data_IF_142775533405
#
_entry.id   IF_142775533405
#
_cell.length_a   1.000
_cell.length_b   1.000
_cell.length_c   1.000
_cell.angle_alpha   90.00
_cell.angle_beta   90.00
_cell.angle_gamma   90.00
#
_symmetry.space_group_name_H-M   'P 1'
#
loop_
_entity.id
_entity.type
_entity.pdbx_description
1 polymer ?
#
# COMPACT_ATOMS: atom_id res chain seq x y z
N UNK A 1 57.67 -102.77 8.56
CA UNK A 1 56.94 -102.11 7.38
C UNK A 1 55.38 -101.32 7.82
N UNK A 2 54.83 -102.66 8.20
CA UNK A 2 53.84 -101.73 8.82
C UNK A 2 52.73 -100.92 9.93
N UNK A 3 53.84 -100.62 10.89
CA UNK A 3 53.75 -99.47 11.34
C UNK A 3 53.90 -97.93 10.95
N UNK A 4 54.31 -98.24 9.44
CA UNK A 4 54.75 -96.75 8.77
C UNK A 4 53.46 -96.53 7.62
N UNK A 5 52.47 -97.56 7.51
CA UNK A 5 51.61 -97.69 6.44
C UNK A 5 50.25 -97.29 7.36
N UNK A 6 50.37 -97.73 8.65
CA UNK A 6 49.38 -97.16 9.45
C UNK A 6 49.45 -95.72 9.84
N UNK A 7 50.67 -95.15 9.75
CA UNK A 7 51.02 -93.97 10.48
C UNK A 7 50.51 -93.06 8.84
N UNK A 8 50.80 -93.30 7.87
CA UNK A 8 50.63 -92.30 6.38
C UNK A 8 48.98 -92.75 6.17
N UNK A 9 47.86 -94.04 6.67
CA UNK A 9 46.54 -94.03 6.48
C UNK A 9 46.08 -93.11 7.34
N UNK A 10 46.31 -92.85 8.69
CA UNK A 10 46.47 -92.14 9.91
C UNK A 10 45.93 -90.65 9.39
N UNK A 11 47.59 -90.42 8.63
CA UNK A 11 47.48 -89.12 8.43
C UNK A 11 46.96 -88.66 7.18
N UNK A 12 46.86 -89.52 6.40
CA UNK A 12 45.40 -89.18 5.14
C UNK A 12 44.14 -89.43 5.69
N UNK A 13 43.47 -89.66 6.52
CA UNK A 13 42.03 -89.87 7.42
C UNK A 13 42.10 -88.56 8.05
N UNK A 14 43.31 -88.02 8.44
CA UNK A 14 43.09 -86.82 9.15
C UNK A 14 43.29 -85.85 8.61
N UNK A 15 43.93 -85.44 7.52
CA UNK A 15 43.85 -84.57 6.32
C UNK A 15 42.70 -84.38 5.85
N UNK A 16 42.21 -85.64 5.27
CA UNK A 16 40.57 -85.76 4.98
C UNK A 16 39.51 -84.90 5.92
N UNK A 17 39.76 -85.31 6.73
CA UNK A 17 38.83 -84.79 7.90
C UNK A 17 38.86 -83.45 8.35
N UNK A 18 40.15 -83.24 7.93
CA UNK A 18 40.58 -81.85 8.64
C UNK A 18 39.86 -80.43 7.38
N UNK A 19 40.27 -81.17 6.35
CA UNK A 19 40.18 -80.57 5.05
C UNK A 19 38.31 -80.43 4.86
N UNK A 20 37.46 -81.63 5.47
CA UNK A 20 36.09 -81.45 5.14
C UNK A 20 35.57 -80.86 6.00
N UNK A 21 36.25 -80.85 7.68
CA UNK A 21 35.50 -79.67 8.58
C UNK A 21 35.89 -78.13 8.04
N UNK A 22 36.97 -78.05 7.73
CA UNK A 22 37.33 -76.84 6.61
C UNK A 22 36.20 -76.05 5.67
N UNK A 23 36.35 -77.31 4.98
CA UNK A 23 35.13 -77.04 3.91
C UNK A 23 33.83 -76.69 4.58
N UNK A 24 33.07 -77.63 5.41
CA UNK A 24 32.13 -77.10 6.29
C UNK A 24 31.81 -76.00 6.92
N UNK A 25 33.38 -75.71 8.25
CA UNK A 25 33.31 -74.31 8.38
C UNK A 25 33.13 -72.96 7.44
N UNK A 26 33.89 -73.36 6.17
CA UNK A 26 33.87 -72.33 5.17
C UNK A 26 32.51 -72.14 4.45
N UNK A 27 31.81 -73.00 4.30
CA UNK A 27 30.61 -73.13 3.84
C UNK A 27 29.71 -72.89 4.70
N UNK A 28 30.06 -72.67 6.23
CA UNK A 28 28.89 -72.31 7.20
C UNK A 28 29.18 -70.57 7.29
N UNK A 29 30.19 -70.25 7.09
CA UNK A 29 30.48 -68.81 7.30
C UNK A 29 30.35 -67.71 5.59
N UNK A 30 30.57 -68.86 4.97
CA UNK A 30 29.17 -68.19 3.49
C UNK A 30 28.37 -68.12 3.86
N UNK A 31 27.55 -69.52 3.95
CA UNK A 31 25.81 -69.19 4.73
C UNK A 31 25.46 -68.15 5.88
N UNK A 32 26.49 -67.77 6.26
CA UNK A 32 26.13 -66.56 7.33
C UNK A 32 26.42 -65.21 6.53
N UNK A 33 27.38 -65.15 5.72
CA UNK A 33 27.72 -63.81 4.95
C UNK A 33 26.65 -63.73 3.70
N UNK A 34 25.75 -64.80 3.33
CA UNK A 34 24.54 -64.55 2.63
C UNK A 34 23.28 -64.44 3.16
N UNK A 35 23.30 -64.80 4.38
CA UNK A 35 22.02 -64.35 5.34
C UNK A 35 22.28 -62.95 5.91
N UNK A 36 23.81 -62.53 5.91
CA UNK A 36 23.55 -60.78 6.30
C UNK A 36 23.75 -60.11 4.98
N UNK A 37 23.85 -60.26 3.98
CA UNK A 37 23.69 -59.85 2.84
C UNK A 37 22.55 -59.37 1.95
N UNK A 38 21.70 -61.05 2.58
CA UNK A 38 20.11 -60.76 2.54
C UNK A 38 19.31 -59.74 3.25
N UNK A 39 20.01 -60.04 4.09
CA UNK A 39 18.81 -58.59 5.01
C UNK A 39 19.76 -57.09 4.86
N UNK A 40 20.68 -57.03 3.94
CA UNK A 40 20.79 -56.18 3.49
C UNK A 40 20.61 -55.43 2.79
N UNK A 41 19.80 -56.42 1.63
CA UNK A 41 18.91 -55.98 0.56
C UNK A 41 17.68 -55.97 0.54
N UNK A 42 17.52 -56.49 1.96
CA UNK A 42 16.06 -56.37 2.28
C UNK A 42 15.62 -54.93 3.21
N UNK A 43 16.74 -54.63 3.66
CA UNK A 43 16.70 -53.10 4.21
C UNK A 43 16.99 -51.94 2.82
N UNK A 44 17.49 -52.22 2.13
CA UNK A 44 17.71 -51.36 1.07
C UNK A 44 16.73 -51.12 0.10
N UNK A 45 16.11 -52.11 -0.07
CA UNK A 45 14.25 -52.18 -0.68
C UNK A 45 13.84 -51.54 -0.18
N UNK A 46 13.45 -51.76 1.53
CA UNK A 46 12.68 -50.83 1.99
C UNK A 46 12.97 -49.59 1.69
N UNK A 47 14.33 -48.66 2.12
CA UNK A 47 14.32 -47.27 1.43
C UNK A 47 14.10 -46.96 0.33
N UNK A 48 14.45 -47.64 -0.90
CA UNK A 48 13.90 -47.20 -2.24
C UNK A 48 12.64 -47.05 -2.52
N UNK A 49 11.66 -48.17 -1.90
CA UNK A 49 10.28 -47.66 -1.63
C UNK A 49 10.31 -46.58 -1.11
N UNK A 50 10.64 -46.48 0.08
CA UNK A 50 10.07 -45.00 1.32
C UNK A 50 10.58 -43.96 0.21
N UNK A 51 12.06 -43.86 -0.69
CA UNK A 51 12.24 -42.84 -1.41
C UNK A 51 11.29 -42.53 -2.31
N UNK A 52 10.64 -43.11 -3.41
CA UNK A 52 9.90 -43.35 -4.37
C UNK A 52 8.76 -42.81 -3.80
N UNK A 53 7.92 -43.03 -2.78
CA UNK A 53 6.61 -42.86 -2.11
C UNK A 53 7.30 -40.74 -1.90
N UNK A 54 8.03 -40.40 -1.69
CA UNK A 54 8.39 -39.48 -1.03
C UNK A 54 8.64 -38.95 -2.31
N UNK A 55 9.63 -38.68 -3.50
CA UNK A 55 9.59 -38.51 -4.56
C UNK A 55 8.04 -38.41 -5.37
N UNK A 56 7.28 -39.22 -5.24
CA UNK A 56 6.21 -39.31 -5.35
C UNK A 56 5.00 -37.59 -5.22
N UNK A 57 5.30 -38.20 -3.56
CA UNK A 57 4.78 -36.43 -2.85
C UNK A 57 5.09 -35.50 -3.50
N UNK A 58 6.73 -35.11 -3.57
CA UNK A 58 7.19 -34.06 -4.18
C UNK A 58 6.66 -33.54 -5.22
N UNK A 59 7.04 -34.54 -6.73
CA UNK A 59 6.38 -34.10 -7.51
C UNK A 59 5.00 -33.65 -7.68
N UNK A 60 3.88 -34.44 -6.77
CA UNK A 60 3.02 -33.96 -6.99
C UNK A 60 2.43 -32.18 -6.59
N UNK A 61 3.71 -32.19 -5.08
CA UNK A 61 3.54 -30.58 -4.48
C UNK A 61 4.43 -29.45 -5.47
N UNK A 62 5.71 -30.19 -6.69
CA UNK A 62 6.22 -29.67 -7.28
C UNK A 62 4.52 -28.96 -8.36
N UNK A 63 4.14 -29.61 -8.99
CA UNK A 63 3.09 -29.24 -9.85
C UNK A 63 2.17 -28.56 -8.98
N UNK A 64 1.36 -28.67 -7.79
CA UNK A 64 0.80 -27.68 -7.72
C UNK A 64 1.40 -26.35 -6.97
N UNK A 65 2.49 -26.62 -6.77
CA UNK A 65 3.12 -25.19 -7.10
C UNK A 65 3.21 -24.55 -8.47
N UNK A 66 3.36 -25.08 -9.51
CA UNK A 66 3.71 -24.28 -10.66
C UNK A 66 2.31 -24.02 -10.84
N UNK A 67 0.99 -24.71 -11.03
CA UNK A 67 -0.37 -24.37 -10.84
C UNK A 67 -0.45 -23.34 -10.40
N UNK A 68 -0.18 -22.89 -9.13
CA UNK A 68 -0.79 -21.91 -8.29
C UNK A 68 0.47 -20.40 -8.64
N UNK A 69 1.55 -20.43 -9.08
CA UNK A 69 2.62 -19.36 -9.93
C UNK A 69 1.75 -19.10 -10.74
N UNK A 70 1.21 -19.86 -11.75
CA UNK A 70 0.96 -19.63 -13.31
C UNK A 70 -0.27 -18.80 -12.85
N UNK A 71 -1.58 -19.08 -11.90
CA UNK A 71 -2.32 -18.37 -11.39
C UNK A 71 -2.35 -17.02 -10.81
N UNK A 72 -0.90 -16.99 -10.04
CA UNK A 72 -0.41 -15.49 -9.71
C UNK A 72 0.12 -14.70 -10.57
N UNK A 73 0.92 -15.30 -11.10
CA UNK A 73 1.08 -14.50 -12.62
C UNK A 73 0.36 -14.15 -13.12
N UNK A 74 -1.09 -14.47 -13.95
CA UNK A 74 -2.46 -14.51 -14.23
C UNK A 74 -3.15 -13.36 -13.61
N UNK A 75 -3.21 -13.37 -12.61
CA UNK A 75 -3.70 -12.53 -11.59
C UNK A 75 -2.82 -10.97 -11.55
N UNK A 76 -1.56 -11.24 -11.15
CA UNK A 76 -0.81 -9.83 -11.07
C UNK A 76 -1.07 -9.40 -12.74
N UNK A 77 -0.97 -9.71 -13.94
CA UNK A 77 -1.31 -9.42 -15.21
C UNK A 77 -2.58 -8.35 -15.03
N UNK A 78 -3.24 -9.57 -14.33
CA UNK A 78 -5.11 -8.76 -15.12
C UNK A 78 -5.29 -7.30 -13.98
N UNK A 79 -4.52 -7.53 -12.70
CA UNK A 79 -4.39 -6.03 -11.69
C UNK A 79 -3.51 -5.04 -12.76
N UNK A 80 -2.10 -5.06 -13.15
CA UNK A 80 -1.61 -4.29 -13.79
C UNK A 80 -2.14 -3.84 -15.43
N UNK A 81 -3.04 -4.63 -16.10
CA UNK A 81 -4.21 -4.06 -16.86
C UNK A 81 -5.32 -2.87 -16.42
N UNK A 82 -5.96 -3.69 -14.96
CA UNK A 82 -6.56 -2.96 -14.48
C UNK A 82 -5.89 -1.89 -13.82
N UNK A 83 -5.31 -1.56 -13.51
CA UNK A 83 -4.46 -0.41 -13.07
C UNK A 83 -4.31 0.40 -14.45
N UNK A 84 -3.66 -0.06 -15.39
CA UNK A 84 -3.29 1.18 -16.43
C UNK A 84 -4.85 1.39 -17.74
N UNK A 85 -5.61 0.48 -17.50
CA UNK A 85 -7.28 0.90 -17.81
C UNK A 85 -7.89 1.80 -17.19
N UNK A 86 -7.56 1.77 -15.51
CA UNK A 86 -8.31 2.77 -14.81
C UNK A 86 -7.31 3.99 -13.93
N UNK A 87 -5.83 4.11 -14.68
CA UNK A 87 -5.22 5.37 -14.47
C UNK A 87 -5.80 6.63 -15.24
N UNK A 88 -5.83 7.42 -14.00
CA UNK A 88 -6.71 8.79 -14.01
C UNK A 88 -5.21 9.59 -14.61
N UNK A 89 -4.26 8.96 -14.42
CA UNK A 89 -2.98 10.30 -14.96
C UNK A 89 -2.93 9.95 -16.36
N UNK A 90 -3.80 9.11 -17.35
CA UNK A 90 -3.55 9.27 -18.93
C UNK A 90 -5.10 9.92 -19.20
N UNK A 91 -4.83 10.64 -20.13
CA UNK A 91 -5.71 11.73 -20.48
C UNK A 91 -6.50 11.00 -21.34
N UNK A 92 -6.43 9.54 -22.35
CA UNK A 92 -6.99 8.86 -22.36
C UNK A 92 -8.45 8.45 -22.19
N UNK A 93 -7.73 7.87 -20.52
CA UNK A 93 -8.95 7.27 -19.90
C UNK A 93 -9.75 7.60 -19.51
N UNK A 94 -9.26 9.28 -19.13
CA UNK A 94 -10.28 10.21 -18.30
C UNK A 94 -11.27 10.83 -19.94
N UNK A 95 -10.97 10.75 -20.76
CA UNK A 95 -11.82 11.12 -22.17
C UNK A 95 -12.80 9.80 -22.22
N UNK A 96 -12.50 8.50 -21.94
CA UNK A 96 -13.17 7.41 -21.90
C UNK A 96 -14.30 8.07 -21.11
N UNK A 97 -13.69 7.46 -19.85
CA UNK A 97 -15.02 7.76 -18.61
C UNK A 97 -15.77 8.97 -18.57
N UNK A 98 -14.95 9.97 -19.04
CA UNK A 98 -16.34 11.36 -19.42
C UNK A 98 -17.00 10.74 -20.51
N UNK A 99 -17.06 10.66 -21.35
CA UNK A 99 -17.47 10.14 -22.54
C UNK A 99 -18.67 9.22 -22.44
N UNK A 100 -18.43 8.22 -21.35
CA UNK A 100 -19.48 7.16 -21.30
C UNK A 100 -20.43 7.93 -19.73
N UNK A 101 -20.34 9.00 -19.12
CA UNK A 101 -21.09 9.43 -18.41
C UNK A 101 -21.80 10.56 -18.71
N UNK A 102 -22.71 10.46 -18.24
CA UNK A 102 -24.05 12.30 -18.14
C UNK A 102 -23.62 12.50 -17.48
N UNK A 103 -22.86 14.27 -17.69
CA UNK A 103 -22.64 15.50 -16.71
C UNK A 103 -24.06 16.26 -16.26
N UNK A 104 -24.11 16.55 -15.45
CA UNK A 104 -25.04 18.30 -14.97
C UNK A 104 -24.43 19.16 -13.99
N UNK A 105 -24.89 20.28 -14.50
CA UNK A 105 -24.49 21.18 -13.72
C UNK A 105 -25.14 21.01 -12.31
N UNK A 106 -24.40 21.91 -11.31
CA UNK A 106 -24.61 21.76 -9.97
C UNK A 106 -24.41 22.86 -9.26
N UNK A 107 -25.29 23.50 -7.74
CA UNK A 107 -24.60 25.25 -7.21
C UNK A 107 -23.48 24.40 -7.07
N UNK A 108 -22.43 25.40 -7.08
CA UNK A 108 -20.99 25.59 -6.69
C UNK A 108 -21.20 25.58 -5.07
N UNK A 109 -21.77 26.51 -4.78
CA UNK A 109 -21.76 26.98 -3.08
C UNK A 109 -23.35 25.84 -2.60
N UNK A 110 -22.66 25.27 -1.49
CA UNK A 110 -24.16 24.48 -0.64
C UNK A 110 -24.96 25.37 -0.16
N UNK A 111 -26.18 25.27 -0.22
CA UNK A 111 -27.39 25.66 0.31
C UNK A 111 -27.17 26.18 1.48
N UNK A 112 -26.45 25.62 2.48
CA UNK A 112 -26.18 26.24 3.46
C UNK A 112 -25.22 27.71 3.91
N UNK A 113 -24.36 27.41 3.11
CA UNK A 113 -22.98 28.60 2.95
C UNK A 113 -23.78 29.77 2.00
N UNK A 114 -24.76 29.58 1.41
CA UNK A 114 -25.47 30.70 0.54
C UNK A 114 -25.27 32.23 1.42
N UNK A 115 -25.98 31.90 2.36
CA UNK A 115 -26.36 33.58 3.55
C UNK A 115 -24.97 33.99 3.43
N UNK A 116 -23.69 33.78 3.20
CA UNK A 116 -22.50 34.20 3.99
C UNK A 116 -22.18 34.59 2.88
N UNK A 117 -22.08 33.95 1.50
CA UNK A 117 -22.51 34.87 0.34
C UNK A 117 -22.82 35.48 -0.21
N UNK A 118 -23.99 36.15 0.20
CA UNK A 118 -24.27 37.11 -0.07
C UNK A 118 -24.30 38.16 1.27
N UNK A 119 -24.17 37.55 2.48
CA UNK A 119 -23.35 39.00 3.03
C UNK A 119 -22.36 39.33 3.48
N UNK A 120 -21.15 38.71 2.26
CA UNK A 120 -19.99 39.03 1.38
C UNK A 120 -19.76 39.92 0.81
N UNK A 121 -21.01 39.89 0.11
CA UNK A 121 -21.43 40.66 -1.50
C UNK A 121 -21.60 41.97 -1.32
N UNK A 122 -22.68 42.30 -0.23
CA UNK A 122 -22.80 43.30 0.79
C UNK A 122 -21.96 43.90 1.33
N UNK A 123 -21.18 43.18 2.18
CA UNK A 123 -19.90 43.98 2.73
C UNK A 123 -18.80 44.15 1.82
N UNK A 124 -19.03 43.67 0.62
CA UNK A 124 -17.74 43.79 -0.24
C UNK A 124 -18.22 45.77 -0.73
N UNK A 125 -19.57 45.81 -1.28
CA UNK A 125 -20.18 46.78 -2.02
C UNK A 125 -20.32 47.99 -0.98
N UNK A 126 -20.45 48.22 0.18
CA UNK A 126 -19.99 48.60 1.10
C UNK A 126 -19.01 49.28 2.03
N UNK A 127 -17.89 48.13 2.39
CA UNK A 127 -16.79 48.82 2.62
C UNK A 127 -15.32 49.06 2.27
N UNK A 128 -15.76 47.81 0.49
CA UNK A 128 -14.34 47.71 0.02
C UNK A 128 -14.95 47.36 -1.69
N UNK A 129 -15.59 48.38 -2.22
CA UNK A 129 -16.10 48.02 -3.66
C UNK A 129 -14.66 47.92 -4.47
N UNK A 130 -13.63 48.00 -4.47
CA UNK A 130 -12.24 47.57 -5.26
C UNK A 130 -11.80 45.89 -4.80
N UNK A 131 -12.94 44.99 -4.23
CA UNK A 131 -12.21 43.86 -3.67
C UNK A 131 -13.24 43.35 -4.58
N UNK A 132 -12.73 41.70 -4.66
CA UNK A 132 -13.40 40.70 -5.11
C UNK A 132 -13.53 39.50 -4.40
N UNK A 133 -14.31 38.41 -4.25
CA UNK A 133 -14.12 37.39 -4.01
C UNK A 133 -14.33 36.13 -5.20
N UNK A 134 -13.80 34.74 -4.42
CA UNK A 134 -13.64 33.23 -5.10
C UNK A 134 -14.42 32.40 -4.21
N UNK A 135 -15.51 31.74 -4.41
CA UNK A 135 -16.03 30.67 -3.95
C UNK A 135 -14.64 28.84 -4.24
N UNK A 136 -14.75 28.04 -3.53
CA UNK A 136 -14.42 27.02 -3.64
C UNK A 136 -13.01 26.86 -4.97
N UNK A 137 -12.05 27.54 -3.88
CA UNK A 137 -10.82 27.60 -4.67
C UNK A 137 -9.54 26.91 -3.93
N UNK A 138 -9.11 26.28 -5.20
CA UNK A 138 -7.86 25.01 -4.50
C UNK A 138 -6.73 26.12 -3.97
N UNK A 139 -6.62 25.90 -3.03
CA UNK A 139 -5.20 26.18 -1.94
C UNK A 139 -3.91 26.75 -2.53
N UNK A 140 -3.95 25.66 -4.00
CA UNK A 140 -2.85 25.50 -4.81
C UNK A 140 -2.91 26.57 -5.42
N UNK A 141 -3.94 27.14 -5.87
CA UNK A 141 -4.46 28.52 -6.59
C UNK A 141 -3.28 29.77 -5.87
N UNK A 142 -3.65 29.67 -4.87
CA UNK A 142 -3.15 30.93 -3.98
C UNK A 142 -2.12 31.12 -3.22
N UNK A 143 -1.69 29.73 -2.74
CA UNK A 143 -0.46 29.21 -1.76
C UNK A 143 0.29 28.53 -2.68
N UNK A 144 1.81 28.68 -2.38
CA UNK A 144 3.10 28.60 -2.89
C UNK A 144 4.19 28.51 -1.49
N UNK A 145 4.34 27.16 -2.22
CA UNK A 145 6.15 27.50 -1.26
C UNK A 145 6.72 28.38 -1.70
N UNK A 146 7.79 28.31 -0.93
CA UNK A 146 9.05 29.07 -1.20
C UNK A 146 10.32 28.01 -3.15
N UNK A 147 10.69 28.65 -3.83
CA UNK A 147 11.30 27.92 -4.35
C UNK A 147 12.88 27.74 -3.99
N UNK A 148 12.94 26.58 -3.51
CA UNK A 148 14.59 25.82 -3.50
C UNK A 148 14.28 24.40 -3.93
N UNK A 149 15.22 24.13 -5.41
CA UNK A 149 15.46 23.07 -5.83
C UNK A 149 15.95 21.88 -4.98
N UNK A 150 16.56 22.34 -4.09
CA UNK A 150 17.75 21.65 -3.29
C UNK A 150 16.82 20.88 -2.06
N UNK A 151 15.12 21.67 -1.85
CA UNK A 151 14.26 20.84 -0.48
C UNK A 151 13.24 20.20 -1.21
N UNK A 152 13.43 18.91 -1.24
CA UNK A 152 12.51 18.09 -1.68
C UNK A 152 11.18 17.94 -0.44
N UNK A 153 11.11 18.47 0.35
CA UNK A 153 10.27 18.95 1.51
C UNK A 153 9.24 19.81 0.45
N UNK A 154 9.59 20.65 -0.24
CA UNK A 154 8.63 21.55 -1.01
C UNK A 154 7.59 21.33 -1.85
N UNK A 155 8.24 19.58 -2.51
CA UNK A 155 7.31 18.98 -2.97
C UNK A 155 5.68 18.40 -2.27
N UNK A 156 6.60 17.91 -1.38
CA UNK A 156 5.93 17.04 -0.33
C UNK A 156 4.76 18.33 0.39
N UNK A 157 5.52 19.35 0.59
CA UNK A 157 4.48 20.34 1.25
C UNK A 157 3.23 20.70 0.52
N UNK A 158 4.15 20.84 -0.58
CA UNK A 158 2.82 21.96 -1.71
C UNK A 158 1.67 20.29 -2.48
N UNK A 159 1.88 19.55 -2.25
CA UNK A 159 1.10 18.48 -2.33
C UNK A 159 0.02 18.11 -1.36
N UNK A 160 0.46 18.06 -0.18
CA UNK A 160 -0.24 17.98 1.14
C UNK A 160 -1.59 18.92 1.33
N UNK A 161 -1.13 20.15 0.71
CA UNK A 161 -2.42 21.34 0.98
C UNK A 161 -2.96 21.71 -0.70
N UNK A 162 -2.34 21.15 -1.71
CA UNK A 162 -2.71 22.44 -3.16
C UNK A 162 -3.86 21.04 -3.32
N UNK A 163 -4.69 20.25 -3.45
CA UNK A 163 -5.62 19.93 -3.51
C UNK A 163 -6.75 20.33 -2.53
N UNK A 164 -6.52 21.08 -1.52
CA UNK A 164 -7.99 21.68 -0.71
C UNK A 164 -8.14 22.86 -1.04
N UNK A 165 -9.67 23.01 -0.55
CA UNK A 165 -10.30 23.84 -1.02
C UNK A 165 -10.94 24.57 -0.10
N UNK A 166 -10.55 26.27 -0.08
CA UNK A 166 -11.27 27.06 0.70
C UNK A 166 -12.82 27.18 0.37
N UNK A 167 -14.02 27.55 1.26
CA UNK A 167 -15.07 28.08 0.52
C UNK A 167 -15.39 29.25 0.04
N UNK A 168 -14.79 30.19 0.83
CA UNK A 168 -14.62 31.62 -0.05
C UNK A 168 -13.09 32.01 0.52
N UNK A 169 -12.56 32.65 -0.93
CA UNK A 169 -11.41 33.60 -1.14
C UNK A 169 -11.75 35.20 -1.28
N UNK A 170 -11.33 35.60 -0.17
CA UNK A 170 -11.41 37.51 -0.64
C UNK A 170 -10.26 37.90 -0.77
N UNK A 171 -10.21 38.67 -2.39
CA UNK A 171 -8.94 39.28 -2.45
C UNK A 171 -9.24 40.59 -3.18
N UNK A 172 -7.64 41.45 -2.71
CA UNK A 172 -7.85 42.89 -2.85
C UNK A 172 -7.79 43.41 -4.29
N UNK A 173 -7.65 44.52 -4.37
CA UNK A 173 -7.87 45.60 -5.79
C UNK A 173 -6.50 44.80 -7.03
N UNK A 174 -5.67 44.34 -6.06
CA UNK A 174 -4.24 43.65 -6.74
C UNK A 174 -4.72 42.14 -7.42
N UNK A 175 -5.59 41.47 -6.75
CA UNK A 175 -6.05 39.92 -6.84
C UNK A 175 -4.99 39.44 -5.71
N UNK A 176 -4.37 39.69 -4.49
CA UNK A 176 -3.97 39.59 -3.62
C UNK A 176 -5.00 39.25 -2.29
N UNK A 177 -4.48 37.78 -2.09
CA UNK A 177 -5.26 37.21 -0.63
C UNK A 177 -5.62 37.78 0.27
N UNK A 178 -6.22 38.25 1.31
CA UNK A 178 -6.40 38.59 1.90
C UNK A 178 -6.99 38.15 3.06
N UNK A 179 -8.24 37.29 3.08
CA UNK A 179 -9.34 36.76 3.95
C UNK A 179 -9.44 35.42 3.51
N UNK A 180 -9.39 34.01 4.04
CA UNK A 180 -9.91 33.04 3.65
C UNK A 180 -11.44 32.73 4.78
N UNK A 181 -12.51 32.32 4.21
CA UNK A 181 -13.92 32.03 4.89
C UNK A 181 -13.95 30.47 4.85
N UNK A 182 -14.39 30.03 5.74
CA UNK A 182 -15.13 28.42 5.93
C UNK A 182 -16.47 28.51 6.18
N UNK A 183 -17.37 27.80 5.59
CA UNK A 183 -18.36 27.75 6.59
C UNK A 183 -18.83 26.13 6.90
N UNK A 184 -19.11 26.19 8.64
CA UNK A 184 -18.94 24.94 9.15
C UNK A 184 -20.28 24.13 8.78
N UNK A 185 -21.17 24.09 8.26
CA UNK A 185 -22.35 23.36 8.10
C UNK A 185 -22.37 21.97 8.92
N UNK A 186 -23.67 21.25 8.75
CA UNK A 186 -24.16 20.50 9.51
C UNK A 186 -23.45 19.57 9.07
N UNK A 187 -22.64 18.93 8.80
CA UNK A 187 -22.27 17.37 8.24
C UNK A 187 -20.36 17.54 8.75
N UNK A 188 -20.14 18.44 9.33
CA UNK A 188 -18.67 19.23 10.35
C UNK A 188 -18.25 17.90 11.23
N UNK A 189 -19.54 17.80 11.78
CA UNK A 189 -18.69 17.05 13.34
C UNK A 189 -19.50 15.25 13.02
N UNK A 190 -19.22 14.83 11.83
CA UNK A 190 -19.82 13.43 11.35
C UNK A 190 -18.20 12.50 10.95
N UNK A 191 -17.59 13.18 11.21
CA UNK A 191 -16.26 12.25 10.88
C UNK A 191 -14.68 12.66 11.56
N UNK A 192 -13.64 11.48 12.34
CA UNK A 192 -12.99 12.17 12.44
C UNK A 192 -11.70 12.86 11.72
N UNK A 193 -12.02 12.57 10.15
CA UNK A 193 -11.27 13.55 9.33
C UNK A 193 -11.43 14.65 8.95
N UNK A 194 -12.69 15.26 9.47
CA UNK A 194 -12.78 16.53 9.40
C UNK A 194 -11.94 17.61 10.15
N UNK A 195 -11.38 17.23 10.93
CA UNK A 195 -10.34 17.83 12.18
C UNK A 195 -9.11 17.98 11.30
N UNK A 196 -8.66 16.56 11.61
CA UNK A 196 -7.52 16.32 10.84
C UNK A 196 -6.75 16.74 9.37
N UNK A 197 -8.29 16.95 8.17
CA UNK A 197 -8.04 17.76 7.20
C UNK A 197 -8.22 19.64 7.42
N UNK A 198 -9.00 19.84 8.52
CA UNK A 198 -8.88 21.33 8.64
C UNK A 198 -7.56 22.08 9.38
N UNK A 199 -6.82 21.21 10.13
CA UNK A 199 -5.65 21.41 10.81
C UNK A 199 -4.39 21.48 9.30
N UNK A 200 -4.38 21.00 8.61
CA UNK A 200 -3.74 21.16 7.16
C UNK A 200 -4.03 22.38 6.70
N UNK A 201 -5.26 22.82 6.36
CA UNK A 201 -5.92 24.39 6.06
C UNK A 201 -5.47 25.24 6.97
N UNK A 202 -5.60 25.65 8.52
CA UNK A 202 -5.06 25.93 9.68
C UNK A 202 -3.43 26.48 9.21
N UNK A 203 -2.70 25.22 9.15
CA UNK A 203 -1.25 25.64 8.95
C UNK A 203 -0.88 25.95 7.65
N UNK A 204 -1.39 25.64 6.91
CA UNK A 204 -0.71 26.25 5.57
C UNK A 204 -1.51 27.54 5.35
N UNK A 205 -2.44 28.30 6.16
CA UNK A 205 -3.05 29.48 5.74
C UNK A 205 -2.09 30.33 6.52
N UNK A 206 -2.20 29.96 7.88
CA UNK A 206 -1.09 30.34 9.36
C UNK A 206 0.27 30.40 8.25
N UNK A 207 1.10 29.86 7.64
CA UNK A 207 2.47 30.12 7.19
C UNK A 207 2.46 31.33 5.80
N UNK A 208 0.82 31.18 5.57
CA UNK A 208 0.96 31.55 4.34
C UNK A 208 0.77 33.31 4.46
N UNK A 209 0.30 33.54 5.66
CA UNK A 209 -0.05 34.59 6.36
C UNK A 209 -1.30 35.21 6.20
N UNK A 210 -2.36 34.39 5.74
CA UNK A 210 -3.59 34.34 5.50
C UNK A 210 -4.72 34.33 6.13
N UNK A 211 -5.49 35.11 7.10
CA UNK A 211 -6.38 35.02 8.42
C UNK A 211 -7.36 33.90 7.50
N UNK A 212 -7.85 33.24 8.79
CA UNK A 212 -8.89 32.22 8.60
C UNK A 212 -10.13 33.03 9.27
N UNK A 213 -11.73 32.84 8.60
CA UNK A 213 -12.73 33.03 9.66
C UNK A 213 -13.33 32.09 9.60
N UNK A 214 -13.91 31.31 10.46
CA UNK A 214 -14.68 29.88 9.99
C UNK A 214 -15.88 30.56 10.99
N UNK A 215 -17.05 30.47 10.19
CA UNK A 215 -18.67 31.10 10.33
C UNK A 215 -19.58 29.43 10.70
N UNK A 216 -19.69 29.51 12.37
CA UNK A 216 -20.56 28.44 12.60
C UNK A 216 -21.85 28.70 11.91
N UNK A 217 -22.48 27.20 11.91
CA UNK A 217 -23.82 26.71 11.82
C UNK A 217 -25.21 27.65 12.24
N UNK A 218 -26.38 28.38 11.41
CA UNK A 218 -26.98 29.08 11.78
C UNK A 218 -26.54 30.75 12.45
N UNK A 219 -25.37 31.31 12.20
CA UNK A 219 -24.88 32.44 12.57
C UNK A 219 -25.54 33.63 11.83
N UNK A 220 -25.80 34.49 12.35
CA UNK A 220 -27.07 35.23 12.05
C UNK A 220 -26.94 36.40 10.70
N UNK A 221 -26.83 37.06 10.06
CA UNK A 221 -26.54 37.53 8.80
C UNK A 221 -25.82 38.40 9.27
N UNK A 222 -26.38 39.50 10.14
CA UNK A 222 -25.72 40.62 10.70
C UNK A 222 -24.04 40.23 11.68
N UNK A 223 -24.33 39.26 12.27
CA UNK A 223 -23.21 38.91 13.20
C UNK A 223 -22.01 38.86 11.85
N UNK A 224 -22.06 38.01 10.61
CA UNK A 224 -21.41 37.39 9.76
C UNK A 224 -21.29 38.10 9.44
N UNK A 225 -21.54 39.60 8.32
CA UNK A 225 -21.01 40.69 8.48
C UNK A 225 -19.82 41.32 9.35
N UNK A 226 -19.76 41.81 10.26
CA UNK A 226 -19.31 41.95 11.92
C UNK A 226 -18.20 40.74 11.95
N UNK A 227 -18.23 39.98 11.91
CA UNK A 227 -17.06 39.22 12.15
C UNK A 227 -16.45 39.09 10.47
N UNK A 228 -17.07 39.36 9.39
CA UNK A 228 -16.35 39.66 8.06
C UNK A 228 -15.10 41.22 8.26
N UNK A 229 -16.35 41.78 8.96
CA UNK A 229 -15.62 43.16 9.12
C UNK A 229 -14.27 43.63 9.94
N UNK A 230 -14.23 42.64 11.29
CA UNK A 230 -13.06 42.73 12.15
C UNK A 230 -12.14 41.54 11.43
N UNK A 231 -12.49 40.55 10.66
CA UNK A 231 -11.35 39.53 10.37
C UNK A 231 -10.74 40.59 9.14
N UNK A 232 -11.15 40.92 8.42
CA UNK A 232 -10.83 41.81 7.20
C UNK A 232 -9.81 42.76 7.86
N UNK A 233 -10.46 43.81 8.80
CA UNK A 233 -9.56 45.10 9.24
C UNK A 233 -8.68 44.59 9.89
N UNK A 234 -8.22 43.00 10.75
CA UNK A 234 -7.37 42.76 10.99
C UNK A 234 -6.43 42.69 10.20
N UNK A 235 -6.47 41.56 8.92
CA UNK A 235 -6.23 41.35 7.84
C UNK A 235 -5.33 42.97 7.30
N UNK A 236 -6.01 43.83 6.82
CA UNK A 236 -5.38 44.82 6.56
C UNK A 236 -4.60 45.93 7.48
N UNK A 237 -4.31 45.50 8.94
CA UNK A 237 -3.84 46.26 9.89
C UNK A 237 -2.22 45.47 9.81
N UNK A 238 -2.26 44.41 9.20
CA UNK A 238 -0.84 43.16 9.61
C UNK A 238 -0.17 43.65 8.05
N UNK A 239 -0.80 43.91 6.62
CA UNK A 239 -0.10 44.23 5.55
C UNK A 239 0.19 46.04 5.84
N UNK A 240 0.06 46.70 6.40
CA UNK A 240 0.79 47.92 7.12
C UNK A 240 1.45 48.66 8.05
N UNK A 241 1.55 47.50 8.56
CA UNK A 241 2.87 47.33 9.59
C UNK A 241 4.28 46.55 9.44
#
# INVERSE_FOLDING_TARGET
MEKMIILLAIGYALGFYIRGRRATADLAQAGQQIAERNTRLQSLDRQIAGRDTELSSLRRRISTLETQAADQEKDAERRRQYFQDNDLSNTQNQLHFISQCSLRAVRPVNKEAVQVLYALDEWIRTYQPDWRFAFEVSMGGFIRTTYDPEDPRQKQAFSSYSGKRVDFLLIDRYGLPVLVIEYNGTGHDLSGDADDRMAVKRLALQKAGIPLLEIPEKMARLQIMAAISEAAGAALRVKTG
#
